data_IF_573423341254
#
_entry.id   IF_573423341254
#
_cell.length_a   1.000
_cell.length_b   1.000
_cell.length_c   1.000
_cell.angle_alpha   90.00
_cell.angle_beta   90.00
_cell.angle_gamma   90.00
#
_symmetry.space_group_name_H-M   'P 1'
#
loop_
_entity.id
_entity.type
_entity.pdbx_description
1 polymer ?
#
# COMPACT_ATOMS: atom_id res chain seq x y z
N UNK A 1 -0.79 -44.80 0.18
CA UNK A 1 -0.17 -44.78 -1.54
C UNK A 1 -1.20 -43.71 -1.91
N UNK A 2 -0.30 -42.43 -1.81
CA UNK A 2 -0.44 -41.19 -2.62
C UNK A 2 -0.32 -41.00 -4.31
N UNK A 3 -1.92 -41.38 -4.29
CA UNK A 3 -1.82 -41.18 -5.95
C UNK A 3 -1.32 -39.89 -6.79
N UNK A 4 -0.09 -40.37 -7.22
CA UNK A 4 0.38 -39.26 -8.69
C UNK A 4 -0.61 -38.83 -9.43
N UNK A 5 -1.71 -37.92 -9.22
CA UNK A 5 -2.20 -37.34 -10.43
C UNK A 5 -1.08 -36.85 -10.92
N UNK A 6 -0.80 -37.23 -12.22
CA UNK A 6 -0.33 -36.83 -13.57
C UNK A 6 -0.49 -35.22 -13.65
N UNK A 7 0.28 -34.47 -13.95
CA UNK A 7 0.23 -33.22 -14.52
C UNK A 7 0.16 -32.75 -15.93
N UNK A 8 -1.07 -33.46 -16.37
CA UNK A 8 -1.21 -33.37 -17.69
C UNK A 8 -1.85 -31.95 -18.18
N UNK A 9 -2.42 -30.91 -17.24
CA UNK A 9 -3.13 -30.40 -17.48
C UNK A 9 -2.59 -28.65 -17.61
N UNK A 10 -2.44 -28.05 -18.82
CA UNK A 10 -1.57 -26.38 -19.22
C UNK A 10 -1.73 -26.16 -18.05
N UNK A 11 -0.73 -25.37 -17.18
CA UNK A 11 -0.59 -24.48 -16.22
C UNK A 11 -1.57 -23.25 -16.87
N UNK A 12 -2.26 -22.49 -15.77
CA UNK A 12 -2.64 -20.75 -15.57
C UNK A 12 -1.27 -20.31 -15.91
N UNK A 13 -0.87 -19.34 -16.45
CA UNK A 13 0.25 -18.66 -16.60
C UNK A 13 0.32 -16.96 -15.91
N UNK A 14 0.69 -16.90 -14.80
CA UNK A 14 0.60 -15.72 -14.28
C UNK A 14 1.75 -14.86 -14.26
N UNK A 15 1.15 -13.93 -14.93
CA UNK A 15 2.75 -12.63 -15.28
C UNK A 15 2.63 -11.90 -13.94
N UNK A 16 3.74 -11.13 -13.10
CA UNK A 16 3.90 -10.61 -12.19
C UNK A 16 3.58 -11.43 -10.73
N UNK A 17 4.41 -11.32 -10.30
CA UNK A 17 4.73 -12.14 -8.78
C UNK A 17 4.51 -10.78 -7.79
N UNK A 18 4.05 -9.85 -7.63
CA UNK A 18 2.77 -8.85 -6.94
C UNK A 18 1.75 -9.64 -5.65
N UNK A 19 1.79 -8.45 -5.22
CA UNK A 19 0.33 -9.43 -4.30
C UNK A 19 -0.63 -9.69 -4.62
N UNK A 20 -1.41 -9.13 -5.84
CA UNK A 20 -2.57 -9.90 -6.43
C UNK A 20 -1.98 -10.84 -7.31
N UNK A 21 -0.64 -10.85 -7.89
CA UNK A 21 -0.36 -12.15 -8.15
C UNK A 21 -0.18 -13.43 -7.64
N UNK A 22 0.36 -12.93 -6.50
CA UNK A 22 0.65 -14.14 -5.36
C UNK A 22 -0.52 -14.94 -4.89
N UNK A 23 -1.80 -13.29 -4.95
CA UNK A 23 -3.17 -14.12 -4.13
C UNK A 23 -3.72 -14.67 -5.56
N UNK A 24 -3.99 -14.54 -6.55
CA UNK A 24 -4.59 -15.39 -7.61
C UNK A 24 -3.56 -16.81 -7.58
N UNK A 25 -2.36 -17.20 -7.66
CA UNK A 25 -1.58 -18.55 -7.18
C UNK A 25 -1.87 -19.11 -5.94
N UNK A 26 -1.74 -18.51 -4.89
CA UNK A 26 -2.36 -19.04 -3.86
C UNK A 26 -3.89 -19.61 -4.18
N UNK A 27 -4.91 -19.09 -4.45
CA UNK A 27 -6.00 -19.06 -4.45
C UNK A 27 -6.28 -20.37 -5.66
N UNK A 28 -5.79 -20.39 -6.90
CA UNK A 28 -5.83 -21.24 -7.63
C UNK A 28 -5.12 -22.96 -7.04
N UNK A 29 -3.53 -22.86 -6.60
CA UNK A 29 -3.22 -23.77 -6.13
C UNK A 29 -4.23 -24.54 -5.31
N UNK A 30 -4.94 -23.43 -4.45
CA UNK A 30 -6.12 -24.50 -3.57
C UNK A 30 -6.83 -25.01 -4.16
N UNK A 31 -7.46 -24.70 -5.23
CA UNK A 31 -8.66 -25.51 -6.29
C UNK A 31 -7.73 -26.32 -7.44
N UNK A 32 -6.54 -26.93 -6.80
CA UNK A 32 -5.64 -27.81 -7.76
C UNK A 32 -5.54 -27.74 -9.11
N UNK A 33 -5.41 -26.56 -9.27
CA UNK A 33 -4.86 -25.99 -10.69
C UNK A 33 -3.22 -25.99 -10.62
N UNK A 34 -2.75 -26.51 -12.00
CA UNK A 34 -1.25 -25.73 -12.23
C UNK A 34 -0.69 -24.79 -12.49
N UNK A 35 -0.14 -24.01 -12.01
CA UNK A 35 -0.04 -22.57 -12.22
C UNK A 35 2.01 -22.35 -12.59
N UNK A 36 2.02 -21.44 -13.20
CA UNK A 36 3.42 -21.24 -13.34
C UNK A 36 3.07 -19.30 -13.56
N UNK A 37 3.97 -19.04 -12.16
CA UNK A 37 4.29 -17.80 -12.12
C UNK A 37 5.52 -16.93 -12.53
N UNK A 38 5.39 -16.02 -13.40
CA UNK A 38 6.98 -15.30 -13.95
C UNK A 38 6.53 -14.00 -13.86
N UNK A 39 7.92 -13.65 -13.05
CA UNK A 39 8.54 -12.38 -12.82
C UNK A 39 9.70 -11.47 -13.10
N UNK A 40 9.77 -10.36 -13.49
CA UNK A 40 10.96 -9.88 -14.27
C UNK A 40 11.98 -9.62 -12.97
N UNK A 41 11.81 -9.13 -11.88
CA UNK A 41 12.33 -8.72 -11.14
C UNK A 41 13.45 -9.99 -10.63
N UNK A 42 14.21 -10.03 -9.21
CA UNK A 42 14.67 -10.85 -8.12
C UNK A 42 14.17 -11.61 -7.15
N UNK A 43 12.78 -10.81 -6.96
CA UNK A 43 12.02 -11.84 -5.63
C UNK A 43 10.80 -11.36 -6.28
N UNK A 44 9.84 -12.05 -5.30
CA UNK A 44 8.20 -11.60 -5.53
C UNK A 44 8.18 -10.34 -4.05
N UNK A 45 6.65 -9.77 -4.45
CA UNK A 45 6.32 -8.99 -3.62
C UNK A 45 6.02 -7.54 -4.67
N UNK A 46 6.46 -7.33 -5.72
CA UNK A 46 6.30 -5.94 -6.51
C UNK A 46 7.06 -4.69 -5.44
N UNK A 47 5.87 -3.96 -5.59
CA UNK A 47 5.99 -2.76 -4.32
C UNK A 47 5.84 -3.16 -3.01
N UNK A 48 5.28 -4.33 -2.70
CA UNK A 48 5.44 -4.43 -1.02
C UNK A 48 6.96 -5.42 -0.79
N UNK A 49 8.14 -4.64 -0.65
CA UNK A 49 8.99 -5.42 -0.38
C UNK A 49 10.07 -4.72 0.07
N UNK A 50 11.08 -5.83 1.01
CA UNK A 50 12.57 -4.85 1.96
C UNK A 50 13.36 -4.94 1.24
N UNK A 51 14.20 -4.07 1.19
CA UNK A 51 15.62 -4.44 0.91
C UNK A 51 16.94 -4.32 2.20
N UNK A 52 18.29 -4.59 1.76
CA UNK A 52 18.88 -4.78 2.73
C UNK A 52 20.19 -3.94 2.83
N UNK A 53 19.99 -2.79 3.51
CA UNK A 53 21.56 -1.76 2.89
C UNK A 53 22.13 -1.35 4.19
N UNK A 54 23.30 -1.46 4.41
CA UNK A 54 24.32 -1.91 5.63
C UNK A 54 23.56 -2.25 7.05
N UNK A 55 23.05 -3.21 6.51
CA UNK A 55 21.95 -4.24 7.67
C UNK A 55 20.85 -3.63 8.28
N UNK A 56 20.43 -2.16 7.76
CA UNK A 56 19.07 -1.94 8.22
C UNK A 56 18.16 -2.82 6.98
N UNK A 57 16.88 -2.48 7.40
CA UNK A 57 15.87 -3.13 6.54
C UNK A 57 15.06 -1.86 6.06
N UNK A 58 14.99 -1.90 4.63
CA UNK A 58 14.41 -0.85 4.15
C UNK A 58 12.61 -1.23 3.07
N UNK A 59 11.91 -0.76 3.92
CA UNK A 59 10.86 -1.05 2.78
C UNK A 59 10.90 -0.15 1.57
N UNK A 60 10.58 -0.58 0.45
CA UNK A 60 10.60 0.31 -0.72
C UNK A 60 9.16 1.25 -0.72
N UNK A 61 9.85 2.70 -0.51
CA UNK A 61 8.85 3.16 0.35
C UNK A 61 8.49 3.65 1.45
N UNK A 62 7.84 4.26 2.99
CA UNK A 62 7.07 4.12 4.08
C UNK A 62 5.89 3.88 3.90
N UNK A 63 5.54 2.41 4.31
CA UNK A 63 4.47 1.25 4.33
C UNK A 63 3.86 0.88 5.52
N UNK A 64 2.25 0.74 5.18
CA UNK A 64 2.03 0.06 6.68
C UNK A 64 0.96 -1.04 6.56
N UNK A 65 0.64 -2.23 7.14
CA UNK A 65 -0.17 -3.12 7.08
C UNK A 65 -1.12 -2.47 8.05
N UNK A 66 -2.51 -2.58 7.27
CA UNK A 66 -3.69 -2.97 8.12
C UNK A 66 -4.28 -4.18 8.58
N UNK A 67 -4.19 -4.30 10.09
CA UNK A 67 -4.90 -5.65 10.37
C UNK A 67 -5.98 -5.90 10.63
N UNK A 68 -6.91 -4.71 10.44
CA UNK A 68 -8.59 -4.77 9.47
C UNK A 68 -8.77 -5.43 8.31
N UNK A 69 -7.80 -5.69 7.48
CA UNK A 69 -7.70 -6.23 6.23
C UNK A 69 -8.45 -7.20 6.16
N UNK A 70 -9.58 -8.01 5.53
CA UNK A 70 -10.67 -9.00 5.97
C UNK A 70 -9.89 -10.09 4.82
N UNK A 71 -9.88 -9.64 3.42
CA UNK A 71 -9.39 -10.36 2.55
C UNK A 71 -7.71 -10.82 2.60
N UNK A 72 -6.97 -9.74 3.31
CA UNK A 72 -5.66 -10.24 3.18
C UNK A 72 -5.34 -10.85 4.77
N UNK A 73 -6.14 -10.27 5.46
CA UNK A 73 -5.95 -10.99 7.08
C UNK A 73 -6.30 -12.30 6.99
N UNK A 74 -7.60 -13.17 6.37
CA UNK A 74 -7.70 -14.09 6.16
C UNK A 74 -6.67 -15.46 5.29
N UNK A 75 -5.47 -14.70 4.57
CA UNK A 75 -5.15 -15.41 3.77
C UNK A 75 -3.40 -15.36 4.30
N UNK A 76 -3.41 -14.84 5.56
CA UNK A 76 -1.66 -14.84 6.25
C UNK A 76 -2.11 -14.52 7.27
N UNK A 77 -1.24 -15.81 7.84
CA UNK A 77 -1.15 -15.86 9.03
C UNK A 77 -0.15 -14.64 10.05
N UNK A 78 -0.85 -13.82 10.27
CA UNK A 78 -0.89 -12.61 10.95
C UNK A 78 0.62 -12.48 12.14
N UNK A 79 0.31 -13.84 12.83
CA UNK A 79 0.85 -14.21 14.11
C UNK A 79 1.94 -14.61 13.34
N UNK A 80 2.49 -15.36 12.66
CA UNK A 80 3.84 -15.48 12.57
C UNK A 80 4.43 -14.00 11.65
N UNK A 81 4.06 -13.18 11.42
CA UNK A 81 4.48 -11.97 10.58
C UNK A 81 4.94 -10.93 11.96
N UNK A 82 4.64 -11.28 13.04
CA UNK A 82 4.86 -10.49 14.23
C UNK A 82 4.40 -9.11 13.90
N UNK A 83 3.30 -8.92 13.82
CA UNK A 83 2.98 -7.23 13.52
C UNK A 83 3.23 -6.38 14.72
N UNK A 84 3.73 -5.27 14.35
CA UNK A 84 4.16 -4.02 15.24
C UNK A 84 3.19 -3.00 15.34
N UNK A 85 2.86 -2.37 15.99
CA UNK A 85 1.56 -1.34 16.05
C UNK A 85 2.06 -0.14 16.08
N UNK A 86 1.56 0.80 15.17
CA UNK A 86 1.77 2.16 15.32
C UNK A 86 0.83 2.67 16.52
N UNK A 87 0.96 3.99 17.19
CA UNK A 87 0.59 4.58 18.05
C UNK A 87 -1.02 5.12 17.03
N UNK A 88 -2.02 4.92 17.50
CA UNK A 88 -3.14 4.49 16.93
C UNK A 88 -3.49 6.67 16.97
N UNK A 89 -3.00 7.65 15.97
CA UNK A 89 -2.88 9.13 16.21
C UNK A 89 -1.67 9.71 15.47
N UNK A 90 -1.08 10.98 15.45
CA UNK A 90 -0.22 11.37 15.05
C UNK A 90 0.59 12.37 15.99
N UNK A 91 1.47 12.92 15.60
CA UNK A 91 2.21 14.34 15.84
C UNK A 91 1.89 15.59 14.48
N UNK A 92 1.80 16.17 14.97
CA UNK A 92 1.51 16.78 13.66
C UNK A 92 2.44 18.67 14.04
N UNK A 93 2.88 18.63 12.58
CA UNK A 93 3.85 20.08 13.22
C UNK A 93 3.09 20.94 12.40
N UNK A 94 2.67 22.31 13.52
CA UNK A 94 2.04 23.47 12.71
C UNK A 94 3.08 24.92 12.24
N UNK A 95 4.02 24.55 11.66
CA UNK A 95 5.07 25.34 11.70
C UNK A 95 5.57 25.85 12.45
N UNK A 96 5.70 25.97 13.57
CA UNK A 96 6.35 25.96 14.75
C UNK A 96 6.87 24.86 15.95
N UNK A 97 5.66 24.26 15.98
CA UNK A 97 6.32 22.61 17.30
C UNK A 97 4.73 21.68 17.03
N UNK A 98 5.62 20.24 17.33
CA UNK A 98 4.71 19.35 17.33
C UNK A 98 3.98 19.17 18.01
N UNK A 99 2.67 18.50 17.88
CA UNK A 99 1.22 18.78 18.06
C UNK A 99 0.58 17.54 18.09
N UNK A 100 0.66 16.87 19.42
CA UNK A 100 -0.29 15.32 19.37
C UNK A 100 -1.76 15.45 19.16
N UNK A 101 -2.39 14.52 18.20
CA UNK A 101 -3.50 14.58 17.96
C UNK A 101 -3.62 12.56 17.83
N UNK A 102 -4.76 12.03 18.70
CA UNK A 102 -4.97 11.08 19.04
C UNK A 102 -6.25 10.46 18.87
N UNK A 103 -6.32 9.14 18.22
CA UNK A 103 -7.76 8.71 18.14
C UNK A 103 -8.32 8.54 19.77
N UNK A 104 -9.35 9.50 20.10
CA UNK A 104 -9.58 9.10 21.64
C UNK A 104 -10.26 8.53 21.88
N UNK A 105 -11.04 7.68 21.07
CA UNK A 105 -12.12 5.74 20.96
C UNK A 105 -11.03 4.67 21.36
N UNK A 106 -9.68 4.91 21.04
CA UNK A 106 -8.75 4.18 21.78
C UNK A 106 -7.49 4.45 22.53
N UNK A 107 -7.78 6.21 22.74
CA UNK A 107 -6.62 5.93 23.88
C UNK A 107 -7.23 7.43 24.39
N UNK A 108 -8.38 6.93 25.09
CA UNK A 108 -9.10 8.02 26.14
C UNK A 108 -8.71 8.67 27.19
N UNK A 109 -7.26 8.40 27.57
CA UNK A 109 -6.24 9.05 28.23
C UNK A 109 -5.73 10.51 27.73
N UNK A 110 -6.22 10.20 26.19
CA UNK A 110 -5.50 11.66 25.65
C UNK A 110 -6.72 12.15 24.87
N UNK A 111 -7.77 12.49 25.68
CA UNK A 111 -8.93 12.69 25.29
C UNK A 111 -8.96 14.45 25.45
N UNK A 112 -8.54 14.61 26.30
CA UNK A 112 -8.06 15.85 26.79
C UNK A 112 -6.93 16.78 26.01
N UNK A 113 -5.59 16.32 25.84
CA UNK A 113 -4.89 16.82 24.70
C UNK A 113 -5.47 16.36 23.53
N UNK A 114 -6.10 16.45 23.11
CA UNK A 114 -6.42 15.48 21.75
C UNK A 114 -7.81 16.57 21.32
N UNK A 115 -8.38 16.89 22.46
CA UNK A 115 -9.78 18.17 22.48
C UNK A 115 -8.99 19.75 22.30
N UNK A 116 -8.10 19.96 22.84
CA UNK A 116 -7.26 20.97 23.20
C UNK A 116 -6.30 21.17 21.81
N UNK A 117 -5.70 19.83 21.55
CA UNK A 117 -4.72 20.54 20.09
C UNK A 117 -5.17 21.16 19.10
N UNK A 118 -4.49 22.41 18.76
CA UNK A 118 -4.91 23.76 18.16
C UNK A 118 -4.63 23.42 16.54
N UNK A 119 -5.60 21.54 16.43
CA UNK A 119 -5.54 21.40 14.88
C UNK A 119 -7.36 21.09 15.11
N UNK A 120 -7.85 21.91 13.75
CA UNK A 120 -8.86 21.94 13.73
C UNK A 120 -9.75 22.93 14.63
N UNK A 121 -11.57 22.89 14.75
CA UNK A 121 -12.12 23.05 16.22
C UNK A 121 -12.48 22.52 16.89
N UNK A 122 -13.02 22.53 18.20
CA UNK A 122 -13.82 21.73 18.85
C UNK A 122 -15.07 21.45 17.89
N UNK A 123 -15.46 21.73 17.61
CA UNK A 123 -17.02 20.79 16.09
C UNK A 123 -16.21 20.40 15.55
N UNK A 124 -14.83 20.50 14.48
CA UNK A 124 -14.28 19.57 13.75
C UNK A 124 -14.12 18.09 14.53
N UNK A 125 -14.04 18.14 15.57
CA UNK A 125 -13.43 16.79 16.50
C UNK A 125 -14.73 16.47 16.89
N UNK A 126 -15.94 16.97 17.06
CA UNK A 126 -17.35 16.32 17.02
C UNK A 126 -17.50 15.25 16.22
N UNK A 127 -17.15 16.34 14.58
CA UNK A 127 -17.63 15.95 13.60
C UNK A 127 -16.88 14.39 12.91
N UNK A 128 -15.59 14.76 12.97
CA UNK A 128 -14.89 13.04 13.43
C UNK A 128 -15.42 11.94 14.10
N UNK A 129 -15.89 12.07 15.04
CA UNK A 129 -16.66 11.49 15.77
C UNK A 129 -18.14 11.14 15.68
N UNK A 130 -18.54 11.93 14.96
CA UNK A 130 -20.09 11.14 13.63
C UNK A 130 -19.57 10.46 12.66
N UNK A 131 -18.54 11.23 11.88
CA UNK A 131 -18.24 10.16 10.80
C UNK A 131 -17.41 9.15 11.06
N UNK A 132 -17.15 8.73 12.38
CA UNK A 132 -16.51 7.58 12.19
C UNK A 132 -17.75 6.84 12.90
N UNK A 133 -18.15 7.11 13.60
CA UNK A 133 -19.86 6.53 14.26
C UNK A 133 -20.64 5.67 12.92
N UNK A 134 -20.83 6.81 11.95
CA UNK A 134 -21.21 6.50 10.50
C UNK A 134 -20.68 5.12 9.57
N UNK A 135 -19.04 5.89 9.73
CA UNK A 135 -18.08 4.77 9.00
C UNK A 135 -17.96 3.29 9.49
N UNK A 136 -17.81 3.22 10.84
CA UNK A 136 -17.86 2.07 11.43
C UNK A 136 -19.00 1.38 11.25
N UNK A 137 -20.09 1.70 11.38
CA UNK A 137 -21.30 0.92 11.05
C UNK A 137 -21.81 0.70 9.51
N UNK A 138 -21.06 0.93 8.97
CA UNK A 138 -21.64 0.61 7.35
C UNK A 138 -20.54 -0.41 7.01
N UNK A 139 -21.65 -1.36 6.36
CA UNK A 139 -20.65 -2.28 5.31
C UNK A 139 -19.47 -1.84 4.11
N UNK A 140 -18.22 -2.59 3.77
CA UNK A 140 -17.76 -2.30 2.77
C UNK A 140 -18.51 -2.38 1.22
N UNK A 141 -19.36 -2.96 1.06
CA UNK A 141 -20.74 -3.00 -0.03
C UNK A 141 -21.62 -1.47 0.12
N UNK A 142 -22.06 -1.45 1.24
CA UNK A 142 -22.72 0.01 1.69
C UNK A 142 -22.08 1.61 1.29
N UNK A 143 -20.20 0.76 1.63
CA UNK A 143 -19.15 2.56 1.06
C UNK A 143 -19.65 2.49 -0.28
N UNK A 144 -19.14 1.37 -0.76
CA UNK A 144 -18.96 1.32 -2.92
C UNK A 144 -19.72 1.60 -3.03
N UNK A 145 -21.37 1.82 -2.82
CA UNK A 145 -22.71 1.82 -3.20
C UNK A 145 -22.94 3.90 -3.02
N UNK A 146 -22.08 4.39 -2.15
CA UNK A 146 -22.42 5.54 -1.84
C UNK A 146 -21.81 6.37 -3.42
N UNK A 147 -22.35 7.60 -2.95
CA UNK A 147 -22.25 8.63 -4.21
C UNK A 147 -20.62 9.00 -4.07
N UNK A 148 -20.10 9.14 -5.01
CA UNK A 148 -18.47 9.08 -5.21
C UNK A 148 -18.12 10.56 -5.75
N UNK A 149 -17.16 11.10 -4.92
CA UNK A 149 -16.59 12.61 -4.87
C UNK A 149 -14.93 12.53 -4.41
N UNK A 150 -14.69 14.03 -4.82
CA UNK A 150 -13.29 14.04 -4.00
C UNK A 150 -13.27 13.98 -2.33
N UNK A 151 -12.40 13.67 -1.61
CA UNK A 151 -12.09 13.65 -0.35
C UNK A 151 -12.25 15.20 0.31
N UNK A 152 -11.50 15.78 -0.98
CA UNK A 152 -12.05 17.07 -0.24
C UNK A 152 -13.32 18.08 -0.10
N UNK A 153 -13.97 17.34 -1.71
CA UNK A 153 -15.55 17.40 -1.05
C UNK A 153 -16.73 17.16 -0.19
N UNK A 154 -15.87 15.55 0.10
CA UNK A 154 -16.40 14.89 0.89
C UNK A 154 -16.48 15.93 2.42
N UNK A 155 -15.24 16.10 2.49
CA UNK A 155 -15.26 16.72 3.94
C UNK A 155 -16.05 18.38 3.90
N UNK A 156 -15.43 19.09 2.86
CA UNK A 156 -16.04 20.17 3.08
C UNK A 156 -17.68 19.90 3.07
N UNK A 157 -18.34 18.86 2.99
CA UNK A 157 -19.66 18.62 2.84
C UNK A 157 -20.33 18.31 3.82
N UNK A 158 -19.29 17.48 4.82
CA UNK A 158 -19.46 17.12 6.14
C UNK A 158 -19.34 18.48 7.13
N UNK A 159 -19.07 19.62 6.71
CA UNK A 159 -18.70 20.89 7.01
C UNK A 159 -17.23 20.91 7.94
N UNK A 160 -16.13 20.28 7.56
CA UNK A 160 -15.34 20.33 8.24
C UNK A 160 -15.22 22.31 7.99
N UNK A 161 -13.72 22.39 8.87
CA UNK A 161 -13.15 23.85 8.98
C UNK A 161 -12.10 23.36 7.72
N UNK A 162 -11.79 24.79 7.09
CA UNK A 162 -10.64 24.66 6.36
C UNK A 162 -9.30 24.58 6.84
N UNK A 163 -8.95 24.91 7.99
CA UNK A 163 -7.87 24.69 9.20
C UNK A 163 -7.60 22.94 9.35
N UNK A 164 -9.29 22.26 9.29
CA UNK A 164 -8.75 21.17 10.04
C UNK A 164 -8.34 20.18 8.51
N UNK A 165 -9.25 20.13 7.59
CA UNK A 165 -8.54 20.10 6.23
C UNK A 165 -6.88 20.10 6.26
N UNK A 166 -6.82 21.19 5.40
CA UNK A 166 -5.56 21.37 5.47
C UNK A 166 -4.40 21.37 6.79
N UNK A 167 -5.00 21.41 7.89
CA UNK A 167 -3.44 20.95 8.85
C UNK A 167 -3.35 19.45 8.87
N UNK A 168 -4.60 18.40 9.13
CA UNK A 168 -4.57 16.99 9.43
C UNK A 168 -4.75 16.13 8.22
N UNK A 169 -6.28 16.46 7.79
CA UNK A 169 -6.60 15.90 6.71
C UNK A 169 -5.55 15.84 5.72
N UNK A 170 -5.36 16.83 4.85
CA UNK A 170 -4.52 17.04 3.93
C UNK A 170 -2.73 16.11 4.42
N UNK A 171 -2.51 16.21 5.08
CA UNK A 171 -0.97 15.81 5.56
C UNK A 171 -1.33 14.32 5.72
N UNK A 172 -1.88 13.77 6.17
CA UNK A 172 -2.79 12.57 6.82
C UNK A 172 -2.67 11.66 5.30
N UNK A 173 -3.75 12.09 4.77
CA UNK A 173 -4.26 11.45 3.74
C UNK A 173 -3.72 11.53 2.03
N UNK A 174 -3.07 12.53 2.09
CA UNK A 174 -1.78 13.19 1.70
C UNK A 174 -0.48 12.00 1.18
N UNK A 175 -0.19 11.78 2.70
CA UNK A 175 0.73 10.47 2.44
C UNK A 175 0.11 9.53 2.40
N UNK A 176 -1.28 8.83 2.20
CA UNK A 176 -1.71 7.48 2.15
C UNK A 176 -1.99 7.64 0.48
N UNK A 177 -2.44 8.35 0.11
CA UNK A 177 -3.45 8.79 -1.19
C UNK A 177 -1.69 9.20 -2.50
N UNK A 178 -0.47 9.90 -1.70
CA UNK A 178 0.29 10.14 -2.31
C UNK A 178 0.09 11.40 -3.26
N UNK A 179 -0.66 12.40 -2.41
CA UNK A 179 -1.44 13.70 -3.24
C UNK A 179 -1.76 14.45 -2.52
N UNK A 180 -1.27 15.92 -2.56
CA UNK A 180 -1.69 16.72 -1.54
C UNK A 180 -3.30 17.43 -1.84
N UNK A 181 -3.87 17.14 -3.06
CA UNK A 181 -5.74 17.93 -3.52
C UNK A 181 -6.76 17.25 -2.71
N UNK A 182 -6.42 16.48 -2.25
CA UNK A 182 -7.46 15.22 -1.82
C UNK A 182 -8.86 15.34 -2.59
N UNK A 183 -8.15 14.91 -4.18
CA UNK A 183 -9.04 14.49 -5.38
C UNK A 183 -9.40 13.18 -5.02
N UNK A 184 -8.50 12.54 -4.04
CA UNK A 184 -9.01 10.74 -4.58
C UNK A 184 -10.61 10.61 -4.15
N UNK A 185 -10.68 9.40 -4.62
CA UNK A 185 -12.19 8.92 -4.19
C UNK A 185 -12.99 9.25 -2.54
N UNK A 186 -13.87 9.73 -2.32
CA UNK A 186 -14.38 9.66 -1.19
C UNK A 186 -14.84 7.83 -0.39
N UNK A 187 -14.99 7.38 -1.64
CA UNK A 187 -15.17 5.90 -1.20
C UNK A 187 -13.76 4.82 -0.85
N UNK A 188 -12.64 5.50 -1.26
CA UNK A 188 -11.27 4.69 -0.68
C UNK A 188 -11.02 5.77 0.24
N UNK A 189 -10.85 7.31 0.64
CA UNK A 189 -11.19 7.60 2.17
C UNK A 189 -11.78 6.73 2.97
N UNK A 190 -13.58 6.83 3.07
CA UNK A 190 -13.85 5.89 3.69
C UNK A 190 -13.76 4.68 4.11
N UNK A 191 -13.08 3.65 3.33
CA UNK A 191 -12.28 2.64 3.37
C UNK A 191 -11.29 2.40 3.77
N UNK A 192 -10.46 3.22 3.67
CA UNK A 192 -9.19 3.06 4.53
C UNK A 192 -9.67 4.26 6.07
N UNK A 193 -10.72 5.36 6.09
CA UNK A 193 -10.83 5.44 7.41
C UNK A 193 -11.64 4.18 8.68
N UNK A 194 -12.23 3.39 7.64
CA UNK A 194 -12.81 2.30 8.18
C UNK A 194 -11.98 1.53 8.64
N UNK A 195 -10.86 1.21 7.90
CA UNK A 195 -9.94 0.03 7.96
C UNK A 195 -9.21 0.44 9.54
N UNK A 196 -8.62 1.93 9.60
CA UNK A 196 -7.46 2.37 10.63
C UNK A 196 -8.54 2.49 11.98
N UNK A 197 -10.46 3.03 11.57
CA UNK A 197 -10.83 2.55 12.81
C UNK A 197 -11.23 1.41 13.67
N UNK A 198 -10.79 -0.19 12.65
CA UNK A 198 -11.21 -1.21 12.90
C UNK A 198 -10.36 -1.59 13.44
N UNK A 199 -8.86 -1.01 12.75
CA UNK A 199 -7.81 -2.06 13.54
C UNK A 199 -7.13 -0.98 13.52
N UNK A 200 -5.25 -1.40 13.14
CA UNK A 200 -3.79 -0.85 13.70
C UNK A 200 -3.36 -0.99 12.37
N UNK A 201 -2.45 0.35 12.05
CA UNK A 201 -1.89 0.63 11.34
C UNK A 201 -0.40 -0.42 11.77
N UNK A 202 0.27 -1.29 10.94
CA UNK A 202 1.31 -2.23 11.41
C UNK A 202 2.63 -2.49 10.39
N UNK A 203 3.68 -2.64 10.93
CA UNK A 203 4.60 -3.78 9.60
C UNK A 203 4.49 -4.73 10.56
N UNK A 204 5.04 -5.92 10.03
CA UNK A 204 5.78 -6.79 9.85
C UNK A 204 7.26 -6.83 11.15
N UNK A 205 8.29 -7.44 11.98
CA UNK A 205 8.86 -6.96 12.65
C UNK A 205 10.13 -7.13 11.62
N UNK A 206 10.01 -7.80 10.71
CA UNK A 206 11.37 -7.91 9.41
C UNK A 206 11.02 -7.41 8.40
N UNK A 207 9.84 -6.56 8.20
CA UNK A 207 10.06 -5.82 7.08
C UNK A 207 8.75 -6.17 6.21
N UNK A 208 7.90 -5.14 5.81
CA UNK A 208 6.99 -5.42 4.81
C UNK A 208 7.04 -6.00 3.54
N UNK A 209 8.48 -7.06 3.13
CA UNK A 209 8.64 -7.91 2.35
C UNK A 209 8.39 -9.32 2.89
N UNK A 210 7.42 -9.34 4.14
CA UNK A 210 7.39 -10.73 5.13
C UNK A 210 6.18 -11.43 4.86
N UNK A 211 5.18 -9.96 3.96
CA UNK A 211 3.97 -10.70 3.80
C UNK A 211 3.94 -11.21 2.51
N UNK A 212 4.57 -10.90 0.88
CA UNK A 212 4.74 -11.75 0.06
C UNK A 212 5.31 -13.06 -0.01
N UNK A 213 6.48 -12.73 1.23
CA UNK A 213 7.10 -14.16 0.81
C UNK A 213 6.47 -14.85 1.97
N UNK A 214 5.25 -15.09 2.88
CA UNK A 214 4.72 -15.69 3.36
C UNK A 214 3.43 -16.16 2.05
N UNK A 215 3.32 -15.67 1.34
CA UNK A 215 2.40 -15.95 0.19
C UNK A 215 3.22 -17.26 -0.57
N UNK A 216 3.90 -16.42 -0.83
CA UNK A 216 5.14 -17.28 -1.80
C UNK A 216 5.62 -18.79 -1.15
N UNK A 217 5.41 -18.59 -0.19
CA UNK A 217 5.74 -20.14 0.42
C UNK A 217 5.17 -21.23 0.74
N UNK A 218 3.61 -20.06 -0.06
CA UNK A 218 2.36 -21.47 -0.40
C UNK A 218 2.55 -22.27 -1.43
N UNK A 219 3.46 -21.88 -2.27
CA UNK A 219 3.16 -22.03 -3.67
C UNK A 219 4.35 -23.09 -3.87
N UNK A 220 4.61 -23.88 -4.49
CA UNK A 220 5.32 -24.85 -5.09
C UNK A 220 6.44 -24.06 -5.22
N UNK A 221 7.96 -24.54 -5.01
CA UNK A 221 8.91 -24.06 -5.52
C UNK A 221 8.95 -23.74 -7.01
N UNK A 222 8.89 -24.69 -7.69
CA UNK A 222 9.18 -24.55 -9.18
C UNK A 222 8.28 -23.80 -10.04
N UNK A 223 7.07 -23.15 -9.22
CA UNK A 223 5.78 -22.81 -9.92
C UNK A 223 6.21 -21.31 -10.19
N UNK A 224 7.38 -20.70 -9.55
CA UNK A 224 7.39 -19.35 -9.59
C UNK A 224 9.30 -19.24 -10.04
N UNK A 225 9.31 -18.36 -11.21
CA UNK A 225 10.25 -17.87 -11.95
C UNK A 225 10.86 -16.45 -11.88
N UNK A 226 11.74 -16.28 -11.45
CA UNK A 226 11.97 -14.80 -10.97
C UNK A 226 13.37 -14.38 -12.37
N UNK A 227 13.56 -13.11 -12.83
CA UNK A 227 14.20 -12.53 -13.83
C UNK A 227 13.80 -12.85 -15.19
N UNK A 228 12.88 -12.95 -15.16
CA UNK A 228 12.16 -13.57 -16.38
C UNK A 228 11.34 -12.62 -16.82
N UNK A 229 11.55 -11.40 -18.21
CA UNK A 229 10.50 -10.86 -18.88
C UNK A 229 9.63 -10.78 -19.48
N UNK A 230 8.59 -11.32 -19.38
CA UNK A 230 7.40 -11.48 -20.42
C UNK A 230 7.44 -9.94 -21.44
N UNK A 231 7.28 -10.22 -22.80
CA UNK A 231 7.05 -9.23 -23.81
C UNK A 231 6.12 -9.21 -24.78
N UNK A 232 5.18 -10.52 -24.82
CA UNK A 232 4.16 -10.69 -25.39
C UNK A 232 3.49 -11.50 -24.84
N UNK A 233 1.70 -10.85 -25.18
CA UNK A 233 1.02 -11.59 -24.75
C UNK A 233 -0.12 -12.61 -25.36
N UNK A 234 -0.70 -13.68 -25.06
CA UNK A 234 -1.76 -14.44 -25.97
C UNK A 234 -2.65 -15.09 -25.22
N UNK A 235 -3.90 -15.21 -25.12
CA UNK A 235 -4.71 -16.33 -24.41
C UNK A 235 -4.42 -16.67 -23.78
N UNK A 236 -3.19 -17.95 -24.70
CA UNK A 236 -3.09 -19.34 -24.15
C UNK A 236 -1.56 -19.00 -23.92
N UNK A 237 -1.06 -18.12 -24.36
CA UNK A 237 0.47 -17.98 -23.88
C UNK A 237 1.31 -16.57 -24.16
N UNK A 238 2.63 -17.04 -23.22
CA UNK A 238 3.53 -15.45 -23.08
C UNK A 238 5.02 -15.96 -23.68
N UNK A 239 5.49 -14.26 -24.03
CA UNK A 239 6.93 -14.93 -24.89
C UNK A 239 7.51 -14.53 -24.14
N UNK A 240 8.81 -14.98 -23.53
CA UNK A 240 9.57 -13.93 -23.09
C UNK A 240 10.62 -13.51 -23.77
N UNK A 241 11.88 -12.41 -23.01
CA UNK A 241 12.33 -11.50 -23.49
C UNK A 241 13.41 -12.25 -24.18
N UNK A 242 13.92 -13.55 -24.17
CA UNK A 242 14.83 -14.72 -24.63
C UNK A 242 14.51 -15.10 -25.65
N UNK A 243 13.17 -14.69 -26.02
CA UNK A 243 11.98 -15.80 -27.03
C UNK A 243 11.52 -16.78 -26.78
N UNK A 244 12.26 -17.68 -25.45
CA UNK A 244 11.22 -18.76 -25.37
C UNK A 244 9.78 -18.25 -25.40
N UNK A 245 8.58 -19.55 -25.93
CA UNK A 245 7.39 -19.11 -25.70
C UNK A 245 6.56 -20.22 -24.86
N UNK A 246 6.08 -20.18 -24.03
CA UNK A 246 5.24 -20.77 -23.00
C UNK A 246 3.98 -20.65 -22.92
N UNK A 247 3.50 -22.13 -22.80
CA UNK A 247 2.45 -21.91 -22.90
C UNK A 247 1.27 -22.68 -22.18
N UNK A 248 0.08 -22.28 -21.74
CA UNK A 248 -0.89 -22.33 -20.80
C UNK A 248 -3.11 -22.59 -20.98
N UNK A 249 -3.13 -22.88 -20.21
CA UNK A 249 -4.64 -22.82 -20.17
C UNK A 249 -5.39 -21.38 -20.11
N UNK A 250 -4.74 -20.46 -19.26
CA UNK A 250 -4.96 -19.22 -19.25
C UNK A 250 -3.98 -18.38 -19.19
N UNK A 251 -3.75 -17.02 -19.17
CA UNK A 251 -3.14 -16.28 -18.76
C UNK A 251 -3.83 -15.06 -17.77
N UNK A 252 -2.65 -14.56 -17.18
CA UNK A 252 -3.38 -13.48 -16.29
C UNK A 252 -2.14 -12.32 -15.73
N UNK A 253 -2.51 -11.38 -16.43
CA UNK A 253 -1.91 -9.78 -15.73
C UNK A 253 -1.76 -9.64 -14.74
N UNK A 254 -0.74 -9.55 -14.09
CA UNK A 254 -0.59 -9.39 -12.35
C UNK A 254 0.38 -8.36 -12.11
N UNK A 255 0.68 -7.69 -13.32
CA UNK A 255 1.57 -6.07 -13.24
C UNK A 255 1.14 -5.32 -12.93
N UNK A 256 1.86 -3.89 -12.86
CA UNK A 256 1.47 -2.51 -12.68
C UNK A 256 0.83 -1.99 -13.86
N UNK A 257 -0.44 -0.86 -14.48
CA UNK A 257 -1.04 -0.58 -15.42
C UNK A 257 -0.16 0.07 -16.53
N UNK A 258 0.91 0.13 -16.41
CA UNK A 258 2.09 0.54 -17.28
C UNK A 258 2.24 -0.35 -18.29
N UNK A 259 2.76 -1.86 -17.40
CA UNK A 259 2.97 -3.05 -18.10
C UNK A 259 2.07 -3.39 -18.89
N UNK A 260 0.73 -3.08 -17.92
CA UNK A 260 -0.37 -3.99 -18.90
C UNK A 260 -0.53 -3.04 -20.06
N UNK A 261 -0.59 -1.96 -20.62
CA UNK A 261 -0.45 -0.76 -21.82
C UNK A 261 0.54 -1.28 -22.63
N UNK A 262 1.64 -1.52 -22.22
CA UNK A 262 2.42 -2.12 -23.11
C UNK A 262 2.41 -3.33 -23.66
N UNK A 263 1.90 -4.24 -22.95
CA UNK A 263 1.21 -5.65 -23.30
C UNK A 263 -0.15 -5.87 -24.59
N UNK A 264 -0.51 -5.05 -23.56
CA UNK A 264 -2.00 -5.02 -24.10
C UNK A 264 -2.37 -2.87 -24.55
N UNK A 265 -1.80 -3.01 -25.47
CA UNK A 265 -2.06 -1.36 -25.86
C UNK A 265 -3.43 -0.88 -25.97
N UNK A 266 -4.65 -1.52 -26.50
CA UNK A 266 -6.18 -1.39 -26.49
C UNK A 266 -6.30 -0.73 -24.97
N UNK A 267 -5.92 -1.80 -23.92
CA UNK A 267 -6.32 -0.96 -22.55
C UNK A 267 -5.72 0.55 -22.37
N UNK A 268 -4.32 0.49 -22.72
CA UNK A 268 -3.49 1.82 -22.41
C UNK A 268 -4.19 3.34 -21.59
N UNK A 269 -5.53 3.41 -22.75
CA UNK A 269 -5.86 4.70 -22.54
C UNK A 269 -6.85 4.39 -21.32
N UNK A 270 -7.11 3.22 -20.69
CA UNK A 270 -7.97 2.74 -19.45
C UNK A 270 -7.44 2.95 -18.60
N UNK A 271 -6.03 2.98 -18.32
CA UNK A 271 -5.23 2.64 -17.33
C UNK A 271 -5.21 3.90 -16.42
N UNK A 272 -5.15 3.98 -15.42
CA UNK A 272 -4.82 4.83 -14.36
C UNK A 272 -3.60 5.44 -14.70
N UNK A 273 -3.42 7.05 -14.10
CA UNK A 273 -2.05 7.36 -13.89
C UNK A 273 -1.66 7.02 -12.78
N UNK A 274 -0.06 7.15 -12.07
CA UNK A 274 0.87 6.91 -11.08
C UNK A 274 0.82 8.02 -10.62
N UNK A 275 0.62 7.79 -9.15
CA UNK A 275 1.24 8.86 -8.13
C UNK A 275 2.67 7.85 -7.83
N UNK A 276 3.86 9.12 -7.57
CA UNK A 276 4.99 9.32 -7.48
C UNK A 276 5.12 9.43 -5.83
N UNK A 277 6.15 8.98 -4.90
CA UNK A 277 7.02 9.08 -3.97
C UNK A 277 8.56 9.28 -4.25
N UNK A 278 9.34 10.13 -3.39
CA UNK A 278 10.47 10.04 -2.97
C UNK A 278 10.46 9.88 -1.42
N UNK A 279 11.20 8.50 -1.04
CA UNK A 279 11.42 7.93 0.27
C UNK A 279 13.12 8.43 0.47
N UNK A 280 13.09 9.00 1.68
CA UNK A 280 14.67 9.23 2.10
C UNK A 280 14.80 8.35 3.54
N UNK A 281 15.64 7.88 3.68
CA UNK A 281 16.29 6.62 5.04
C UNK A 281 17.32 7.80 5.72
N UNK A 282 16.86 7.68 7.05
CA UNK A 282 18.36 8.37 7.55
C UNK A 282 18.62 7.10 8.88
N UNK A 283 19.75 7.23 9.34
CA UNK A 283 19.91 7.10 10.96
C UNK A 283 20.23 7.39 11.54
N UNK A 284 20.19 7.65 12.83
CA UNK A 284 20.75 8.48 13.73
C UNK A 284 21.10 7.62 15.30
N UNK A 285 21.63 7.74 16.29
CA UNK A 285 22.25 7.53 17.51
C UNK A 285 21.02 6.91 18.06
N UNK A 286 19.63 7.79 17.84
CA UNK A 286 18.42 7.60 19.21
C UNK A 286 17.41 8.26 17.74
N UNK A 287 16.05 7.56 18.63
CA UNK A 287 14.96 8.15 17.93
C UNK A 287 14.49 9.64 18.07
N UNK A 288 14.36 10.35 17.32
CA UNK A 288 13.93 11.62 17.88
C UNK A 288 12.10 11.61 18.28
N UNK A 289 11.81 10.38 18.20
CA UNK A 289 9.94 10.54 18.48
C UNK A 289 9.77 9.58 19.65
N UNK A 290 10.75 8.41 20.03
CA UNK A 290 10.72 7.62 21.05
C UNK A 290 9.45 6.42 21.47
N UNK A 291 8.38 6.62 20.26
CA UNK A 291 8.08 5.95 20.09
C UNK A 291 6.83 5.32 18.55
N UNK A 292 6.41 4.89 17.94
CA UNK A 292 5.76 3.88 16.80
C UNK A 292 4.94 4.93 16.78
N UNK A 293 4.94 6.46 16.31
CA UNK A 293 4.02 7.28 16.27
C UNK A 293 4.44 8.31 14.66
N UNK A 294 3.58 8.70 13.88
CA UNK A 294 3.79 9.01 13.15
C UNK A 294 4.19 10.36 13.14
N UNK A 295 4.77 11.13 12.16
CA UNK A 295 4.97 12.59 12.30
C UNK A 295 4.64 13.52 10.58
N UNK A 296 3.41 14.32 10.54
CA UNK A 296 2.91 15.21 9.95
C UNK A 296 3.23 16.40 9.83
N UNK A 297 3.40 16.74 8.50
CA UNK A 297 3.58 18.48 8.24
C UNK A 297 2.14 19.08 7.68
N UNK A 298 2.11 19.66 9.01
CA UNK A 298 0.54 20.25 8.84
C UNK A 298 0.24 21.89 9.03
N UNK A 299 1.71 22.10 8.55
CA UNK A 299 2.17 23.74 8.34
C UNK A 299 1.72 24.27 6.61
N UNK A 300 1.72 23.00 6.12
CA UNK A 300 1.56 23.24 4.31
C UNK A 300 2.93 23.54 3.65
N UNK A 301 3.65 23.97 4.87
CA UNK A 301 5.08 24.38 4.06
C UNK A 301 6.41 23.45 4.24
N UNK A 302 6.99 23.41 3.20
CA UNK A 302 8.33 22.65 3.47
C UNK A 302 8.16 21.40 2.06
N UNK A 303 9.06 20.68 1.71
CA UNK A 303 8.81 19.32 0.93
C UNK A 303 8.82 18.03 1.90
N UNK A 304 8.94 18.23 3.00
CA UNK A 304 8.57 16.95 3.76
C UNK A 304 7.07 16.47 3.85
N UNK A 305 6.58 15.21 3.67
CA UNK A 305 5.18 14.89 4.05
C UNK A 305 5.05 14.25 5.56
N UNK A 306 6.00 13.17 5.21
CA UNK A 306 5.61 13.23 6.96
C UNK A 306 7.09 12.44 7.40
N UNK A 307 7.19 11.54 8.70
CA UNK A 307 8.38 11.39 9.29
C UNK A 307 7.92 10.22 10.08
N UNK A 308 8.83 9.14 9.83
CA UNK A 308 8.58 7.81 11.35
C UNK A 308 10.35 7.33 11.50
N UNK A 309 10.27 6.95 12.63
CA UNK A 309 11.21 6.39 13.07
C UNK A 309 10.90 4.64 13.22
N UNK A 310 11.66 3.89 12.16
CA UNK A 310 10.39 2.63 12.00
C UNK A 310 11.11 1.69 13.21
N UNK A 311 12.37 2.33 13.46
CA UNK A 311 12.85 1.20 14.89
C UNK A 311 12.15 1.64 15.91
N UNK A 312 11.24 2.38 16.17
CA UNK A 312 10.17 2.85 17.14
C UNK A 312 9.06 1.55 17.86
N UNK A 313 8.86 1.48 15.77
CA UNK A 313 8.20 0.30 15.90
C UNK A 313 8.40 -1.27 15.82
N UNK A 314 9.52 -1.52 15.62
CA UNK A 314 10.08 -2.67 15.19
C UNK A 314 12.06 -2.50 15.55
N UNK A 315 12.67 -3.26 16.24
CA UNK A 315 14.09 -3.13 16.39
C UNK A 315 14.83 -3.83 15.42
N UNK A 316 13.99 -4.68 14.87
CA UNK A 316 14.76 -5.92 13.80
C UNK A 316 15.03 -4.95 12.41
N UNK A 317 14.45 -3.59 12.27
CA UNK A 317 15.00 -2.38 11.28
C UNK A 317 16.51 -2.23 11.04
N UNK A 318 17.02 -2.19 12.38
CA UNK A 318 18.66 -1.79 12.97
C UNK A 318 19.45 -2.86 13.01
N UNK A 319 20.59 -2.98 12.11
CA UNK A 319 21.65 -4.15 12.59
C UNK A 319 21.96 -4.17 14.27
N UNK A 320 21.82 -2.54 14.83
CA UNK A 320 22.83 -2.13 15.92
C UNK A 320 22.05 -1.24 16.76
N UNK A 321 20.83 -1.04 17.15
CA UNK A 321 19.91 -0.25 17.54
C UNK A 321 19.75 1.31 17.39
N UNK A 322 21.09 1.47 16.56
CA UNK A 322 20.50 2.80 15.70
C UNK A 322 19.37 2.96 15.26
N UNK A 323 18.57 4.32 15.38
CA UNK A 323 17.10 4.58 15.13
C UNK A 323 17.12 5.11 12.99
N UNK A 324 16.48 3.76 12.75
CA UNK A 324 16.12 4.05 11.58
C UNK A 324 14.74 4.96 11.27
N UNK A 325 15.10 6.38 10.46
CA UNK A 325 13.91 7.23 10.34
C UNK A 325 13.82 7.39 8.79
N UNK A 326 12.26 6.87 8.69
CA UNK A 326 11.94 6.90 7.05
C UNK A 326 11.30 8.10 6.81
N UNK A 327 11.36 8.94 5.83
CA UNK A 327 10.88 10.82 5.53
C UNK A 327 10.09 10.22 3.84
N UNK A 328 9.03 10.54 3.99
CA UNK A 328 8.53 10.62 2.90
C UNK A 328 8.21 11.97 2.40
N UNK A 329 8.57 12.40 0.79
CA UNK A 329 8.39 13.75 0.18
C UNK A 329 7.66 13.28 -1.47
N UNK A 330 6.22 14.01 -1.53
CA UNK A 330 5.92 13.36 -1.95
C UNK A 330 5.50 14.03 -3.41
N UNK A 331 5.70 13.22 -4.70
CA UNK A 331 6.00 13.31 -6.37
C UNK A 331 7.73 12.69 -6.37
N UNK A 332 7.67 12.91 -6.96
CA UNK A 332 9.54 12.62 -7.84
C UNK A 332 10.97 13.87 -7.55
N UNK A 333 11.64 13.78 -6.71
CA UNK A 333 12.76 14.75 -6.20
C UNK A 333 13.98 13.95 -6.69
N UNK A 334 14.54 13.91 -7.89
CA UNK A 334 15.83 13.46 -8.40
C UNK A 334 16.51 14.49 -8.17
N UNK A 335 16.89 15.89 -7.51
CA UNK A 335 17.56 16.29 -6.92
C UNK A 335 18.85 16.04 -5.94
N UNK A 336 20.02 16.12 -6.08
CA UNK A 336 21.02 15.77 -5.68
C UNK A 336 21.01 15.84 -4.29
N UNK A 337 20.46 17.35 -4.12
CA UNK A 337 21.34 17.49 -2.16
C UNK A 337 19.83 17.78 -1.96
N UNK A 338 18.53 16.78 -1.89
CA UNK A 338 17.51 16.75 -1.44
C UNK A 338 17.24 16.64 0.46
N UNK A 339 18.25 15.16 0.43
CA UNK A 339 18.82 15.25 1.81
C UNK A 339 19.45 16.19 2.18
N UNK A 340 19.78 17.18 2.41
CA UNK A 340 20.26 18.14 3.18
C UNK A 340 19.16 19.08 3.19
N UNK A 341 18.74 19.50 2.27
CA UNK A 341 17.16 20.02 2.38
C UNK A 341 16.27 19.87 3.19
N UNK A 342 15.72 18.20 3.47
CA UNK A 342 15.12 17.30 3.85
C UNK A 342 15.18 17.99 5.48
N UNK A 343 16.71 17.82 5.77
CA UNK A 343 17.35 17.58 7.10
C UNK A 343 17.00 19.49 7.74
N UNK A 344 17.30 20.40 6.92
CA UNK A 344 17.11 21.80 7.26
C UNK A 344 15.64 21.80 7.44
N UNK A 345 14.99 21.30 7.13
CA UNK A 345 13.69 21.30 7.64
C UNK A 345 13.32 20.99 8.18
N UNK A 346 13.69 19.27 8.88
CA UNK A 346 13.56 18.49 10.00
C UNK A 346 14.77 19.46 11.07
N UNK A 347 15.38 20.42 10.84
CA UNK A 347 15.47 21.03 12.21
C UNK A 347 14.71 21.67 12.88
N UNK A 348 13.72 22.47 12.04
CA UNK A 348 12.50 23.14 12.46
C UNK A 348 11.56 22.60 13.13
N UNK A 349 11.79 20.89 13.11
CA UNK A 349 10.87 20.21 13.45
C UNK A 349 10.99 19.09 15.17
N UNK A 350 12.64 18.88 14.82
CA UNK A 350 13.04 18.33 16.27
C UNK A 350 14.46 18.66 16.62
N UNK A 351 14.74 19.75 16.55
CA UNK A 351 16.13 21.37 16.72
C UNK A 351 17.19 19.85 16.17
N UNK A 352 18.31 20.56 17.17
CA UNK A 352 19.77 19.99 17.13
C UNK A 352 20.13 18.56 16.58
N UNK A 353 19.22 17.58 17.25
CA UNK A 353 19.36 15.97 16.99
C UNK A 353 19.80 15.91 15.59
N UNK A 354 18.84 16.64 14.51
CA UNK A 354 19.14 16.70 13.27
C UNK A 354 20.36 16.13 12.57
N UNK A 355 21.21 17.13 13.10
CA UNK A 355 22.56 17.55 12.93
C UNK A 355 23.46 15.67 13.08
N UNK A 356 22.81 15.35 13.87
CA UNK A 356 23.20 13.64 13.95
C UNK A 356 23.17 12.62 12.98
N UNK A 357 21.77 13.04 12.74
CA UNK A 357 21.23 12.58 11.29
C UNK A 357 22.24 11.58 9.97
N UNK A 358 22.54 10.66 9.58
CA UNK A 358 23.38 9.99 8.29
C UNK A 358 22.51 9.50 7.53
N UNK A 359 21.96 10.11 6.08
CA UNK A 359 21.61 9.77 4.75
C UNK A 359 22.33 8.15 4.55
N UNK A 360 21.36 7.82 4.67
CA UNK A 360 21.10 6.48 4.11
C UNK A 360 21.27 5.66 2.52
N UNK A 361 20.07 6.04 1.94
CA UNK A 361 19.24 5.74 0.50
C UNK A 361 18.23 7.23 0.38
N UNK A 362 17.54 7.40 -0.50
CA UNK A 362 16.98 7.84 -1.20
C UNK A 362 16.27 6.79 -2.05
N UNK A 363 15.11 6.89 -1.92
CA UNK A 363 14.27 5.83 -3.26
C UNK A 363 13.31 6.94 -4.11
N UNK A 364 13.85 6.56 -5.39
CA UNK A 364 12.40 7.20 -6.54
C UNK A 364 11.35 6.61 -6.83
N UNK A 365 9.78 6.59 -6.10
CA UNK A 365 9.45 5.82 -6.65
C UNK A 365 8.47 6.33 -7.82
N UNK A 366 8.06 5.89 -8.85
CA UNK A 366 7.61 6.65 -9.98
C UNK A 366 6.57 6.32 -10.20
N UNK A 367 5.89 4.47 -9.41
CA UNK A 367 4.55 3.83 -9.51
C UNK A 367 4.43 3.56 -8.27
N UNK A 368 4.43 4.33 -7.63
CA UNK A 368 3.51 3.82 -5.78
C UNK A 368 2.55 3.23 -5.60
N UNK A 369 1.34 4.38 -6.37
CA UNK A 369 0.00 4.23 -6.27
C UNK A 369 -0.66 4.91 -7.42
N UNK A 370 -1.18 3.98 -7.66
CA UNK A 370 -2.62 3.99 -8.88
C UNK A 370 -3.45 5.55 -8.57
N UNK A 371 -3.63 5.90 -9.11
CA UNK A 371 -4.66 7.21 -9.30
C UNK A 371 -5.85 6.91 -8.83
N UNK A 372 -6.83 6.78 -7.87
CA UNK A 372 -8.04 6.28 -7.83
C UNK A 372 -9.22 8.06 -7.75
N UNK A 373 -9.34 8.62 -8.65
CA UNK A 373 -10.31 9.88 -9.00
C UNK A 373 -11.40 9.17 -8.60
N UNK A 374 -12.61 10.36 -8.36
CA UNK A 374 -13.98 9.71 -8.63
C UNK A 374 -14.52 9.04 -9.67
N UNK A 375 -15.45 8.14 -9.39
CA UNK A 375 -15.51 7.28 -11.08
C UNK A 375 -17.17 7.29 -10.78
N UNK A 376 -18.12 7.87 -12.00
CA UNK A 376 -19.23 7.39 -11.96
C UNK A 376 -19.50 5.77 -12.47
N UNK A 377 -18.41 4.84 -12.59
CA UNK A 377 -18.84 3.06 -13.19
C UNK A 377 -18.07 2.38 -11.97
N UNK A 378 -19.12 1.90 -12.02
CA UNK A 378 -19.02 0.81 -10.57
C UNK A 378 -18.34 -0.33 -10.90
N UNK A 379 -17.15 -0.63 -10.63
CA UNK A 379 -16.73 -2.10 -11.30
C UNK A 379 -16.57 -3.03 -10.18
N UNK A 380 -17.85 -3.96 -10.96
CA UNK A 380 -17.93 -4.90 -10.18
C UNK A 380 -17.21 -6.29 -9.98
N UNK A 381 -16.59 -6.46 -11.39
CA UNK A 381 -15.62 -7.55 -11.20
C UNK A 381 -14.60 -7.04 -10.47
N UNK A 382 -13.57 -6.12 -10.39
CA UNK A 382 -12.26 -6.17 -9.92
C UNK A 382 -11.25 -6.83 -10.06
N UNK A 383 -11.15 -6.78 -11.46
CA UNK A 383 -10.18 -7.17 -12.42
C UNK A 383 -10.83 -6.89 -14.01
N UNK A 384 -9.90 -7.07 -15.13
CA UNK A 384 -10.38 -6.98 -16.31
C UNK A 384 -10.11 -7.78 -17.58
N UNK A 385 -10.72 -8.26 -18.15
CA UNK A 385 -10.24 -9.18 -19.63
C UNK A 385 -10.95 -8.77 -20.63
N UNK A 386 -9.94 -9.14 -21.43
CA UNK A 386 -9.46 -8.51 -23.05
C UNK A 386 -9.39 -9.16 -23.68
N UNK A 387 -9.60 -10.33 -24.69
CA UNK A 387 -9.09 -10.69 -25.79
C UNK A 387 -9.02 -12.24 -24.94
N UNK A 388 -9.26 -12.31 -23.81
CA UNK A 388 -8.87 -14.29 -23.02
C UNK A 388 -8.30 -13.78 -22.49
N UNK A 389 -7.61 -12.73 -22.11
CA UNK A 389 -6.58 -12.72 -21.09
C UNK A 389 -7.01 -11.72 -19.92
N UNK A 390 -6.70 -12.26 -18.54
CA UNK A 390 -7.06 -11.53 -17.29
C UNK A 390 -5.99 -10.70 -16.93
N UNK A 391 -6.31 -9.44 -16.24
CA UNK A 391 -6.07 -7.87 -15.98
C UNK A 391 -6.00 -8.19 -14.33
N UNK A 392 -5.27 -8.00 -13.37
CA UNK A 392 -5.09 -8.06 -11.95
C UNK A 392 -4.97 -7.05 -11.00
N UNK A 393 -4.59 -6.30 -10.37
CA UNK A 393 -4.36 -5.06 -9.73
C UNK A 393 -5.03 -4.65 -8.50
N UNK A 394 -4.43 -4.19 -7.94
CA UNK A 394 -4.97 -2.74 -6.90
C UNK A 394 -5.34 -1.63 -7.88
N UNK A 395 -5.11 -1.28 -9.28
CA UNK A 395 -5.23 -0.42 -10.14
C UNK A 395 -7.14 -1.06 -10.58
N UNK A 396 -7.44 -1.91 -10.55
CA UNK A 396 -8.63 -2.86 -10.85
C UNK A 396 -9.62 -2.34 -9.81
N UNK A 397 -9.66 -2.54 -8.53
CA UNK A 397 -10.15 -2.11 -7.43
C UNK A 397 -10.01 -1.40 -6.25
N UNK A 398 -9.30 -1.59 -5.35
CA UNK A 398 -8.85 -0.41 -4.65
C UNK A 398 -7.07 -0.38 -4.51
N UNK A 399 -6.57 1.09 -4.59
CA UNK A 399 -4.87 1.07 -4.45
C UNK A 399 -4.50 0.77 -2.98
N UNK A 400 -4.73 -0.36 -2.49
CA UNK A 400 -4.00 -1.07 -1.51
C UNK A 400 -3.51 -2.57 -1.22
N UNK A 401 -2.77 -3.11 -0.67
CA UNK A 401 -2.45 -4.10 -0.77
C UNK A 401 -3.86 -5.40 -0.51
N UNK A 402 -4.90 -4.95 0.36
CA UNK A 402 -5.89 -5.72 -0.12
C UNK A 402 -6.84 -5.34 -0.92
N UNK A 403 -7.01 -4.63 -1.76
CA UNK A 403 -7.37 -4.30 -3.05
C UNK A 403 -6.55 -5.58 -4.17
N UNK A 404 -5.43 -5.06 -4.19
CA UNK A 404 -4.25 -6.35 -4.57
C UNK A 404 -4.67 -7.83 -4.69
N UNK A 405 -5.06 -7.83 -3.61
CA UNK A 405 -5.29 -9.18 -3.30
C UNK A 405 -6.87 -9.36 -3.45
N UNK A 406 -7.80 -9.01 -3.33
CA UNK A 406 -8.92 -9.22 -3.88
C UNK A 406 -8.95 -9.49 -5.48
N UNK A 407 -7.95 -8.56 -6.18
CA UNK A 407 -8.28 -8.53 -7.18
C UNK A 407 -7.96 -9.70 -7.42
N UNK A 408 -6.38 -10.47 -7.36
CA UNK A 408 -6.18 -11.45 -7.67
C UNK A 408 -7.25 -12.92 -7.12
N UNK A 409 -7.60 -12.90 -5.61
CA UNK A 409 -8.62 -14.09 -5.74
C UNK A 409 -9.27 -13.92 -6.63
N UNK A 410 -10.27 -12.81 -7.65
CA UNK A 410 -11.51 -12.46 -8.31
C UNK A 410 -11.39 -13.33 -9.55
N UNK A 411 -9.98 -12.97 -9.92
CA UNK A 411 -9.51 -14.06 -11.29
C UNK A 411 -9.24 -15.31 -11.21
N UNK A 412 -8.68 -15.75 -10.10
CA UNK A 412 -9.01 -17.28 -9.75
C UNK A 412 -10.07 -17.69 -9.63
N UNK A 413 -11.40 -17.25 -9.22
CA UNK A 413 -12.20 -17.19 -9.03
C UNK A 413 -13.17 -17.78 -10.11
N UNK A 414 -13.11 -16.70 -10.97
CA UNK A 414 -13.37 -16.34 -12.19
C UNK A 414 -12.85 -17.60 -13.22
N UNK A 415 -11.68 -18.01 -12.89
CA UNK A 415 -10.74 -18.98 -14.05
C UNK A 415 -11.04 -20.65 -13.46
N UNK A 416 -11.32 -20.41 -12.16
CA UNK A 416 -11.78 -21.68 -11.58
C UNK A 416 -13.50 -21.95 -11.87
N UNK A 417 -14.55 -21.46 -11.90
CA UNK A 417 -15.64 -21.37 -12.26
C UNK A 417 -15.71 -21.76 -13.84
N UNK A 418 -14.48 -21.36 -14.58
CA UNK A 418 -14.82 -21.91 -15.95
C UNK A 418 -14.37 -23.18 -16.35
N UNK A 419 -13.47 -23.86 -15.34
CA UNK A 419 -12.92 -25.11 -15.76
C UNK A 419 -14.33 -26.11 -15.20
N UNK A 420 -14.90 -25.67 -13.89
CA UNK A 420 -15.92 -26.54 -13.68
C UNK A 420 -17.25 -26.35 -14.99
N UNK A 421 -17.55 -25.55 -15.60
CA UNK A 421 -18.51 -25.62 -16.85
C UNK A 421 -18.14 -25.98 -17.80
N UNK A 422 -17.08 -26.47 -18.07
CA UNK A 422 -16.18 -26.71 -19.27
C UNK A 422 -15.84 -28.82 -19.14
N UNK A 423 -16.64 -29.45 -17.72
CA UNK A 423 -17.09 -30.46 -17.61
C UNK A 423 -18.12 -30.51 -17.00
#
# INVERSE_FOLDING_TARGET
>A
MMSHRSSSEAPVIIVGAGMSGLSCAVHLQAAGLNLRLIDSSDGVGGRVRTDVADGFLLDRGFQVYLDAYPETGALLDLKALDLRKFEPGALVFNGKRLKRLMDVFRRPASAWTSATAPIGGFIDKLRVGLMRTQILGSTLEQIAKREDRTTESYLRGRGFSKAMIDTFFRSFYGGIFLESELRTSSRMFEFTFKMFGQGSATLPAKGMGEIPRQLAAKLPLDSITLNQKVVSVDPRSVTLSSGERIHGRAVVLATNSVVVGELLPELKSEMPEWRSVTNLYFYAPSSPLEEPIICLNGSGEGVVNNVCALTDASPDYSPDGRALISVSVLGLHPERDLHGKVQQELMGWFGECVEEWSHLRTDLISEALPEQAPSAKKDKAGFIQQNGIYVCGDHATSASIEGAVISGKRVAEAIIKMRLSAV
#
